data_IF_818434113971
#
_entry.id   IF_818434113971
#
_cell.length_a   1.000
_cell.length_b   1.000
_cell.length_c   1.000
_cell.angle_alpha   90.00
_cell.angle_beta   90.00
_cell.angle_gamma   90.00
#
_symmetry.space_group_name_H-M   'P 1'
#
loop_
_entity.id
_entity.type
_entity.pdbx_description
1 polymer ?
#
# COMPACT_ATOMS: atom_id res chain seq x y z
N UNK A 1 -5.87 3.62 -10.76
CA UNK A 1 -4.88 3.19 -10.53
C UNK A 1 -5.01 2.06 -9.98
N UNK A 2 -3.87 1.16 -10.73
CA UNK A 2 -3.96 -0.23 -10.71
C UNK A 2 -2.17 -0.42 -8.85
N UNK A 3 -3.16 -1.76 -8.60
CA UNK A 3 -2.13 -1.76 -7.40
C UNK A 3 -1.71 -3.79 -7.69
N UNK A 4 -0.34 -3.83 -6.67
CA UNK A 4 -0.27 -5.29 -6.98
C UNK A 4 0.90 -5.52 -5.66
N UNK A 5 0.43 -6.55 -5.35
CA UNK A 5 0.87 -6.96 -4.14
C UNK A 5 1.94 -8.78 -4.31
N UNK A 6 3.15 -8.88 -3.99
CA UNK A 6 3.90 -9.64 -4.11
C UNK A 6 4.82 -10.32 -2.21
N UNK A 7 4.71 -11.31 -2.34
CA UNK A 7 5.54 -12.18 -0.74
C UNK A 7 6.83 -12.05 -1.77
N UNK A 8 8.21 -11.74 -1.45
CA UNK A 8 9.14 -11.26 -1.95
C UNK A 8 10.67 -12.44 -0.82
N UNK A 9 10.56 -12.06 0.16
CA UNK A 9 11.14 -13.20 1.37
C UNK A 9 10.43 -13.78 2.31
N UNK A 10 11.23 -15.10 2.71
CA UNK A 10 10.68 -15.59 3.61
C UNK A 10 11.62 -16.02 4.37
N UNK A 11 11.98 -15.04 5.85
CA UNK A 11 13.15 -15.65 6.65
C UNK A 11 12.08 -16.71 8.29
N UNK A 12 13.23 -17.42 8.29
CA UNK A 12 12.23 -18.16 9.36
C UNK A 12 11.59 -17.94 10.90
N UNK A 13 11.41 -16.58 10.63
CA UNK A 13 10.10 -15.39 11.75
C UNK A 13 9.61 -14.66 10.78
N UNK A 14 9.99 -14.21 9.82
CA UNK A 14 9.32 -12.81 9.26
C UNK A 14 9.01 -13.03 7.70
N UNK A 15 8.07 -12.34 7.14
CA UNK A 15 7.77 -12.23 5.67
C UNK A 15 8.37 -10.98 5.04
N UNK A 16 8.68 -10.67 4.07
CA UNK A 16 8.78 -9.17 3.30
C UNK A 16 7.29 -9.30 1.94
N UNK A 17 6.82 -8.12 2.44
CA UNK A 17 5.63 -7.83 1.56
C UNK A 17 5.95 -6.93 0.55
N UNK A 18 6.13 -6.66 -0.67
CA UNK A 18 6.14 -5.97 -2.10
C UNK A 18 4.31 -5.18 -2.20
N UNK A 19 4.40 -3.73 -1.69
CA UNK A 19 3.23 -3.31 -2.38
C UNK A 19 3.46 -2.56 -3.66
N UNK A 20 2.65 -2.41 -5.06
CA UNK A 20 3.39 -1.50 -6.08
C UNK A 20 1.78 -0.53 -6.07
N UNK A 21 2.15 0.30 -6.82
CA UNK A 21 1.12 1.52 -6.97
C UNK A 21 1.48 2.28 -8.28
N UNK A 22 0.38 2.18 -8.86
CA UNK A 22 0.57 3.03 -10.24
C UNK A 22 -0.56 3.54 -10.31
N UNK A 23 -0.51 4.91 -11.42
CA UNK A 23 -1.97 5.83 -12.02
C UNK A 23 -1.48 5.81 -13.53
N UNK A 24 -2.57 6.30 -13.98
CA UNK A 24 -2.81 6.48 -15.50
C UNK A 24 -3.68 8.25 -15.42
N UNK A 25 -3.44 8.57 -14.21
CA UNK A 25 -3.83 10.49 -14.28
C UNK A 25 -2.69 11.48 -14.31
N UNK A 26 -2.62 11.99 -14.86
CA UNK A 26 -1.83 13.44 -15.58
C UNK A 26 -1.09 14.00 -14.37
N UNK A 27 -2.53 14.26 -13.30
CA UNK A 27 -2.50 14.89 -12.14
C UNK A 27 -1.81 13.86 -11.13
N UNK A 28 -0.77 14.69 -10.62
CA UNK A 28 -0.39 13.90 -9.14
C UNK A 28 -1.52 13.83 -7.92
N UNK A 29 -1.49 12.70 -7.29
CA UNK A 29 -2.70 12.50 -6.01
C UNK A 29 -2.07 11.92 -4.76
N UNK A 30 -2.18 12.38 -4.15
CA UNK A 30 -1.76 12.10 -2.64
C UNK A 30 -2.35 10.44 -2.25
N UNK A 31 -1.33 9.69 -2.44
CA UNK A 31 -2.01 8.39 -1.40
C UNK A 31 -1.42 8.12 -0.31
N UNK A 32 -2.40 7.24 0.61
CA UNK A 32 -1.84 6.58 1.82
C UNK A 32 -2.62 5.43 1.45
N UNK A 33 -1.35 4.48 1.73
CA UNK A 33 -1.19 2.99 1.43
C UNK A 33 -1.09 2.52 2.82
N UNK A 34 -1.66 1.42 3.16
CA UNK A 34 -1.64 0.48 4.48
C UNK A 34 -1.84 -0.67 4.21
N UNK A 35 -2.05 -1.44 5.25
CA UNK A 35 -2.21 -3.08 5.47
C UNK A 35 -3.49 -3.22 6.52
N UNK A 36 -4.22 -3.93 6.09
CA UNK A 36 -5.85 -4.44 7.09
C UNK A 36 -5.58 -5.90 7.05
N UNK A 37 -5.82 -6.39 8.37
CA UNK A 37 -5.90 -7.58 8.15
C UNK A 37 -7.01 -8.42 9.11
N UNK A 38 -7.74 -10.27 9.17
CA UNK A 38 -8.69 -10.36 9.36
C UNK A 38 -8.11 -11.02 11.13
N UNK A 39 -6.72 -10.74 11.32
CA UNK A 39 -6.62 -10.81 12.73
C UNK A 39 -5.43 -9.61 13.23
N UNK A 40 -5.68 -9.51 14.65
CA UNK A 40 -4.46 -8.67 14.98
C UNK A 40 -3.28 -9.44 14.58
N UNK A 41 -1.71 -8.48 14.11
CA UNK A 41 -0.78 -8.11 13.63
C UNK A 41 -0.23 -7.79 14.83
N UNK A 42 1.30 -7.78 14.19
CA UNK A 42 2.12 -7.18 15.30
C UNK A 42 3.26 -6.18 14.30
N UNK A 43 4.11 -5.08 15.14
CA UNK A 43 5.06 -4.31 14.69
C UNK A 43 4.70 -3.79 13.18
N UNK A 44 5.84 -3.85 12.09
CA UNK A 44 5.90 -3.16 11.10
C UNK A 44 4.49 -3.27 10.43
N UNK A 45 3.37 -4.26 10.31
CA UNK A 45 2.72 -4.63 9.80
C UNK A 45 1.87 -3.17 9.80
N UNK A 46 1.50 -2.57 10.88
CA UNK A 46 0.38 -1.00 10.63
C UNK A 46 1.65 0.00 10.08
N UNK A 47 2.50 -0.19 9.37
CA UNK A 47 3.38 1.44 8.76
C UNK A 47 1.97 1.46 7.37
N UNK A 48 2.16 2.93 7.43
CA UNK A 48 1.27 3.65 6.80
C UNK A 48 1.89 5.14 5.83
N UNK A 49 2.40 4.52 4.65
CA UNK A 49 2.69 5.24 3.38
C UNK A 49 1.97 6.31 3.45
N UNK A 50 2.52 7.48 3.20
CA UNK A 50 1.96 8.74 2.44
C UNK A 50 2.76 9.35 1.55
N UNK A 51 2.38 9.45 0.46
CA UNK A 51 3.16 9.41 -0.53
C UNK A 51 2.42 10.38 -1.81
N UNK A 52 3.21 11.04 -2.43
CA UNK A 52 2.65 11.55 -4.07
C UNK A 52 3.00 10.33 -4.67
N UNK A 53 2.05 10.38 -5.40
CA UNK A 53 1.86 9.37 -6.77
C UNK A 53 1.66 9.87 -8.36
N UNK A 54 2.18 10.02 -9.01
CA UNK A 54 2.13 10.82 -10.12
C UNK A 54 2.33 9.37 -11.31
N UNK A 55 2.03 9.61 -12.79
CA UNK A 55 2.19 8.41 -14.08
C UNK A 55 3.37 8.50 -13.87
N UNK A 56 4.61 9.31 -14.25
CA UNK A 56 5.68 8.84 -14.43
C UNK A 56 6.78 8.70 -13.45
N UNK A 57 6.20 8.24 -12.16
CA UNK A 57 6.49 7.73 -10.62
C UNK A 57 5.77 7.13 -9.78
N UNK A 58 5.64 5.40 -10.57
CA UNK A 58 5.00 4.65 -9.86
C UNK A 58 5.79 4.61 -8.17
N UNK A 59 5.15 3.97 -7.05
CA UNK A 59 5.39 3.66 -5.64
C UNK A 59 5.80 2.09 -5.20
N UNK A 60 6.58 1.77 -4.88
CA UNK A 60 6.88 0.36 -4.32
C UNK A 60 7.03 0.77 -3.07
N UNK A 61 6.59 -0.10 -1.32
CA UNK A 61 6.17 -0.36 -0.30
C UNK A 61 6.79 -1.35 -0.11
N UNK A 62 7.24 -1.57 1.08
CA UNK A 62 7.76 -2.59 1.79
C UNK A 62 7.21 -2.94 3.48
N UNK A 63 6.98 -4.14 3.76
CA UNK A 63 6.49 -4.05 4.96
C UNK A 63 7.61 -5.78 5.21
N UNK A 64 7.57 -5.73 6.38
CA UNK A 64 8.50 -6.26 7.16
C UNK A 64 7.72 -7.43 8.68
N UNK A 65 6.80 -8.75 8.52
CA UNK A 65 6.56 -8.65 9.74
C UNK A 65 6.50 -10.54 10.05
N UNK A 66 6.43 -11.12 11.49
CA UNK A 66 6.06 -12.14 11.37
C UNK A 66 4.67 -12.65 10.72
N UNK A 67 4.38 -14.18 10.64
CA UNK A 67 3.05 -14.37 10.30
C UNK A 67 2.92 -15.87 11.04
N UNK A 68 2.31 -15.68 12.23
CA UNK A 68 2.03 -16.92 13.05
C UNK A 68 1.28 -17.75 12.84
N UNK A 69 -0.04 -17.21 12.24
CA UNK A 69 -1.52 -18.06 11.73
C UNK A 69 -1.67 -17.55 10.12
N UNK A 70 -2.49 -18.50 9.75
CA UNK A 70 -2.94 -17.80 8.93
C UNK A 70 -3.59 -16.62 9.08
N UNK A 71 -3.55 -15.61 7.96
CA UNK A 71 -4.68 -14.38 7.98
C UNK A 71 -4.74 -14.25 6.48
N UNK A 72 -5.83 -13.09 6.65
CA UNK A 72 -6.14 -12.80 5.25
C UNK A 72 -6.04 -11.03 5.31
N UNK A 73 -5.29 -10.50 4.31
CA UNK A 73 -4.40 -9.03 4.50
C UNK A 73 -5.27 -8.21 2.87
N UNK A 74 -5.35 -7.35 3.45
CA UNK A 74 -5.87 -6.18 2.09
C UNK A 74 -4.12 -5.57 1.89
N UNK A 75 -3.83 -5.33 1.15
CA UNK A 75 -3.36 -3.52 0.68
C UNK A 75 -4.26 -2.76 0.40
N UNK A 76 -4.17 -1.74 1.15
CA UNK A 76 -5.31 -0.66 0.63
C UNK A 76 -4.68 0.72 0.10
N UNK A 77 -4.79 1.36 -0.80
CA UNK A 77 -4.43 2.65 -1.13
C UNK A 77 -5.77 4.04 -1.35
N UNK A 78 -5.89 4.90 -0.58
CA UNK A 78 -6.66 5.91 -0.44
C UNK A 78 -6.01 7.27 -0.83
N UNK A 79 -6.87 7.79 -2.05
CA UNK A 79 -6.46 9.46 -1.87
C UNK A 79 -7.34 9.95 -1.25
N UNK A 80 -6.06 11.07 -0.58
CA UNK A 80 -6.36 11.65 0.35
C UNK A 80 -6.01 13.64 0.34
N UNK A 81 -7.07 14.06 1.28
CA UNK A 81 -6.17 15.72 0.67
C UNK A 81 -5.37 15.57 2.15
N UNK A 82 -3.78 15.73 1.63
CA UNK A 82 -2.93 16.29 2.65
C UNK A 82 -1.92 17.30 1.73
N UNK A 83 -1.56 18.26 2.59
CA UNK A 83 -0.64 19.04 1.97
C UNK A 83 0.62 19.00 2.51
N UNK A 84 1.54 19.66 1.32
CA UNK A 84 3.15 19.73 1.15
C UNK A 84 3.69 17.86 1.56
N UNK A 85 2.62 17.08 0.35
CA UNK A 85 3.22 15.55 0.20
C UNK A 85 3.96 15.62 -1.30
N UNK A 86 2.95 16.01 -2.01
CA UNK A 86 3.54 16.46 -3.60
C UNK A 86 4.31 18.05 -3.61
N UNK A 87 5.45 18.20 -4.64
CA UNK A 87 5.87 19.05 -4.57
C UNK A 87 5.55 19.77 -5.35
N UNK A 88 4.59 19.77 -6.46
CA UNK A 88 3.63 20.50 -7.68
C UNK A 88 2.51 21.24 -6.93
N UNK A 89 2.34 21.83 -7.50
CA UNK A 89 0.92 22.86 -6.71
C UNK A 89 -0.61 22.51 -7.01
N UNK A 90 -0.76 21.34 -8.15
CA UNK A 90 -1.84 21.23 -8.32
C UNK A 90 -1.70 18.93 -7.92
N UNK A 91 -1.82 18.66 -6.79
CA UNK A 91 -2.65 17.58 -6.63
C UNK A 91 -4.11 17.39 -6.64
N UNK A 92 -4.93 16.37 -7.03
CA UNK A 92 -5.89 16.07 -7.01
C UNK A 92 -6.45 15.22 -6.86
N UNK A 93 -7.80 14.79 -6.37
CA UNK A 93 -8.78 13.79 -5.70
C UNK A 93 -9.48 13.57 -6.60
N UNK A 94 -9.60 12.38 -7.13
CA UNK A 94 -10.50 11.78 -8.67
C UNK A 94 -12.26 11.56 -7.54
N UNK A 95 -13.17 12.34 -8.78
CA UNK A 95 -14.37 12.21 -7.71
C UNK A 95 -15.11 10.22 -7.89
N UNK A 96 -14.91 9.81 -8.60
CA UNK A 96 -14.43 8.34 -8.69
C UNK A 96 -13.62 7.65 -8.55
N UNK A 97 -12.84 6.15 -7.88
CA UNK A 97 -12.32 5.48 -7.28
C UNK A 97 -10.96 6.35 -6.84
N UNK A 98 -11.33 6.70 -6.08
CA UNK A 98 -10.17 7.59 -4.53
C UNK A 98 -9.43 6.70 -3.97
N UNK A 99 -10.14 5.34 -4.11
CA UNK A 99 -9.61 3.97 -3.22
C UNK A 99 -9.79 2.84 -3.86
N UNK A 100 -8.67 2.19 -3.46
CA UNK A 100 -8.24 0.48 -4.18
C UNK A 100 -7.98 -0.67 -3.31
N UNK A 101 -8.30 -1.29 -3.58
CA UNK A 101 -7.65 -2.34 -2.64
C UNK A 101 -7.27 -3.95 -3.61
N UNK A 102 -6.46 -4.43 -2.78
CA UNK A 102 -6.46 -6.25 -3.41
C UNK A 102 -6.01 -6.57 -2.18
N UNK A 103 -7.01 -8.19 -1.89
CA UNK A 103 -6.62 -8.63 -0.96
C UNK A 103 -5.70 -10.30 -1.21
N UNK A 104 -5.14 -10.50 -0.37
CA UNK A 104 -4.05 -11.59 -0.08
C UNK A 104 -4.13 -12.59 1.15
N UNK A 105 -4.30 -14.08 1.09
CA UNK A 105 -4.38 -14.81 1.96
C UNK A 105 -2.70 -14.98 2.21
N UNK A 106 -2.52 -14.92 3.45
CA UNK A 106 -0.82 -15.04 4.07
C UNK A 106 -1.13 -16.48 4.80
N UNK A 107 -0.13 -17.70 4.56
CA UNK A 107 0.06 -18.59 5.61
C UNK A 107 1.41 -18.68 5.94
N UNK A 108 1.23 -19.32 7.73
CA UNK A 108 2.79 -19.38 8.40
C UNK A 108 3.31 -20.39 7.60
N UNK A 109 4.79 -20.39 7.30
CA UNK A 109 5.52 -21.21 6.70
C UNK A 109 5.50 -22.68 8.21
#
# INVERSE_FOLDING_TARGET
>A
MDMEIQRELENQDEITLKGSLKTELKECMVAKVFLVSSYPMSGPFYYTYTTCLCEDSPKTFYWEFPVVRQVDIALVAKIISEENICTDAISVIPNKGNFTYIRRKLSPQ
#
